data_IF_369414804471
#
_entry.id   IF_369414804471
#
_cell.length_a   1.000
_cell.length_b   1.000
_cell.length_c   1.000
_cell.angle_alpha   90.00
_cell.angle_beta   90.00
_cell.angle_gamma   90.00
#
_symmetry.space_group_name_H-M   'P 1'
#
loop_
_entity.id
_entity.type
_entity.pdbx_description
1 polymer ?
#
# COMPACT_ATOMS: atom_id res chain seq x y z
N UNK A 1 30.45 12.12 16.16
CA UNK A 1 29.43 11.74 16.98
C UNK A 1 29.73 10.23 17.75
N UNK A 2 29.42 10.13 19.28
CA UNK A 2 29.99 8.83 19.78
C UNK A 2 28.24 7.49 19.69
N UNK A 3 28.53 6.77 19.37
CA UNK A 3 28.02 5.59 19.31
C UNK A 3 27.83 4.43 19.83
N UNK A 4 26.79 4.25 20.47
CA UNK A 4 26.96 3.40 21.88
C UNK A 4 26.15 2.01 21.08
N UNK A 5 26.86 1.02 21.44
CA UNK A 5 25.93 -0.79 21.44
C UNK A 5 25.38 -0.73 22.83
N UNK A 6 24.00 -1.06 22.97
CA UNK A 6 23.37 -1.26 24.35
C UNK A 6 21.81 -1.54 23.94
N UNK A 7 21.60 -1.66 25.43
CA UNK A 7 20.13 -1.98 25.40
C UNK A 7 19.31 -0.66 26.08
N UNK A 8 20.11 0.16 26.71
CA UNK A 8 19.72 1.44 27.65
C UNK A 8 19.30 2.20 26.81
N UNK A 9 18.22 3.08 27.53
CA UNK A 9 17.71 4.16 26.29
C UNK A 9 18.95 5.55 25.78
N UNK A 10 20.09 5.49 26.19
CA UNK A 10 20.78 6.31 25.92
C UNK A 10 21.79 5.75 24.79
N UNK A 11 21.55 4.10 24.15
CA UNK A 11 22.15 3.87 22.86
C UNK A 11 21.30 3.69 21.98
N UNK A 12 20.13 4.44 22.13
CA UNK A 12 19.05 4.64 20.75
C UNK A 12 19.68 6.07 19.87
N UNK A 13 19.70 5.19 18.21
CA UNK A 13 19.62 5.92 17.51
C UNK A 13 19.17 7.54 16.96
N UNK A 14 17.42 6.67 17.65
CA UNK A 14 16.41 7.14 17.25
C UNK A 14 15.54 7.90 18.22
N UNK A 15 15.03 9.15 18.11
CA UNK A 15 14.16 9.70 19.72
C UNK A 15 13.48 8.97 20.29
N UNK A 16 12.62 7.80 19.03
CA UNK A 16 11.57 7.01 19.29
C UNK A 16 11.77 5.98 18.68
N UNK A 17 12.92 5.48 19.27
CA UNK A 17 13.69 3.53 18.17
C UNK A 17 12.76 2.06 18.75
N UNK A 18 11.98 2.81 19.71
CA UNK A 18 10.93 1.60 20.04
C UNK A 18 9.83 1.64 19.03
N UNK A 19 9.34 2.75 18.65
CA UNK A 19 8.24 3.06 17.50
C UNK A 19 8.88 3.19 16.12
N UNK A 20 10.06 3.71 16.60
CA UNK A 20 10.62 4.16 14.77
C UNK A 20 11.90 3.28 14.24
N UNK A 21 12.61 2.32 14.85
CA UNK A 21 13.24 1.78 15.05
C UNK A 21 12.85 0.11 14.51
N UNK A 22 13.94 -0.51 14.22
CA UNK A 22 13.66 -2.02 13.87
C UNK A 22 12.53 -2.82 15.19
N UNK A 23 12.29 -2.67 15.89
CA UNK A 23 11.59 -2.65 16.85
C UNK A 23 9.57 -2.36 16.01
N UNK A 24 9.97 -1.45 15.88
CA UNK A 24 8.33 -0.48 15.32
C UNK A 24 8.46 -0.82 13.99
N UNK A 25 9.12 -0.29 12.90
CA UNK A 25 8.45 -0.55 11.49
C UNK A 25 8.94 -1.65 11.16
N UNK A 26 9.79 -2.55 11.50
CA UNK A 26 10.58 -3.55 10.55
C UNK A 26 10.17 -4.92 11.75
N UNK A 27 9.40 -4.82 12.88
CA UNK A 27 9.43 -5.97 13.02
C UNK A 27 8.74 -7.09 12.73
N UNK A 28 7.30 -6.40 12.44
CA UNK A 28 6.38 -7.16 11.75
C UNK A 28 6.43 -7.57 10.13
N UNK A 29 7.70 -7.05 9.57
CA UNK A 29 7.62 -7.29 8.02
C UNK A 29 8.52 -8.27 8.30
N UNK A 30 9.66 -8.56 9.19
CA UNK A 30 10.93 -9.32 9.00
C UNK A 30 10.24 -10.41 9.74
N UNK A 31 9.48 -10.36 10.93
CA UNK A 31 8.85 -11.66 11.22
C UNK A 31 7.96 -12.60 10.44
N UNK A 32 7.23 -11.95 9.47
CA UNK A 32 6.16 -12.24 7.84
C UNK A 32 7.27 -12.91 7.33
N UNK A 33 8.54 -12.27 6.92
CA UNK A 33 9.23 -12.93 6.12
C UNK A 33 10.24 -14.08 6.94
N UNK A 34 10.14 -14.30 7.85
CA UNK A 34 10.44 -15.32 8.64
C UNK A 34 12.12 -15.11 9.05
N UNK A 35 12.49 -13.86 9.24
CA UNK A 35 13.88 -13.48 9.93
C UNK A 35 13.98 -13.80 11.30
N UNK A 36 12.89 -13.97 11.94
CA UNK A 36 12.89 -14.42 13.60
C UNK A 36 11.26 -14.39 13.66
N UNK A 37 11.32 -14.81 14.63
CA UNK A 37 10.08 -15.66 15.34
C UNK A 37 9.32 -14.19 16.20
N UNK A 38 7.96 -14.50 16.93
CA UNK A 38 7.78 -13.46 17.90
C UNK A 38 8.67 -13.02 18.89
N UNK A 39 9.53 -13.73 19.32
CA UNK A 39 10.58 -13.82 20.81
C UNK A 39 11.90 -13.21 20.29
N UNK A 40 11.36 -12.52 18.68
CA UNK A 40 13.61 -12.15 18.26
C UNK A 40 14.43 -13.20 18.12
N UNK A 41 13.79 -14.80 17.92
CA UNK A 41 14.83 -15.81 18.35
C UNK A 41 14.71 -15.68 16.26
N UNK A 42 16.26 -16.02 15.95
CA UNK A 42 16.66 -15.87 14.17
C UNK A 42 17.26 -17.41 14.30
N UNK A 43 17.43 -18.39 14.87
CA UNK A 43 18.10 -19.93 15.24
C UNK A 43 17.19 -20.72 15.18
N UNK A 44 15.58 -20.65 14.99
CA UNK A 44 14.65 -21.19 14.67
C UNK A 44 14.64 -22.43 13.08
N UNK A 45 14.12 -23.67 13.06
CA UNK A 45 13.70 -24.26 11.91
C UNK A 45 13.52 -23.45 10.44
N UNK A 46 12.67 -22.82 11.29
CA UNK A 46 12.20 -21.35 9.52
C UNK A 46 12.88 -20.68 9.20
N UNK A 47 13.23 -20.02 10.15
CA UNK A 47 14.03 -18.47 10.59
C UNK A 47 15.48 -18.89 9.59
N UNK A 48 15.73 -20.37 10.14
CA UNK A 48 17.28 -20.46 9.50
C UNK A 48 17.82 -20.26 7.71
N UNK A 49 16.77 -20.87 7.20
CA UNK A 49 16.90 -21.15 5.30
C UNK A 49 16.64 -19.48 5.34
N UNK A 50 15.90 -18.62 5.44
CA UNK A 50 15.92 -17.11 5.37
C UNK A 50 17.27 -16.46 5.71
N UNK A 51 18.17 -16.82 6.66
CA UNK A 51 19.58 -16.50 6.85
C UNK A 51 20.38 -16.64 5.98
N UNK A 52 20.61 -17.95 5.44
CA UNK A 52 21.15 -18.86 4.75
C UNK A 52 21.06 -18.86 3.32
N UNK A 53 19.80 -18.12 2.84
CA UNK A 53 19.70 -16.77 1.29
C UNK A 53 20.48 -15.99 1.27
N UNK A 54 20.14 -15.33 2.71
CA UNK A 54 20.77 -13.60 2.74
C UNK A 54 22.11 -13.32 3.00
N UNK A 55 22.71 -14.97 3.79
CA UNK A 55 24.19 -14.69 3.51
C UNK A 55 24.56 -15.30 2.33
N UNK A 56 23.95 -16.15 1.48
CA UNK A 56 24.29 -16.37 -0.01
C UNK A 56 24.64 -15.29 -0.94
N UNK A 57 23.29 -14.92 -0.60
CA UNK A 57 23.17 -13.35 -1.67
C UNK A 57 24.26 -12.27 -1.39
N UNK A 58 24.58 -12.22 0.27
CA UNK A 58 26.05 -11.11 0.29
C UNK A 58 27.22 -11.68 -0.04
N UNK A 59 27.26 -13.08 -0.73
CA UNK A 59 28.62 -13.84 -0.87
C UNK A 59 28.82 -13.89 -2.02
N UNK A 60 27.73 -13.97 -2.63
CA UNK A 60 27.93 -13.54 -4.65
C UNK A 60 27.76 -12.27 -4.66
N UNK A 61 27.58 -10.99 -3.92
CA UNK A 61 27.82 -9.87 -4.86
C UNK A 61 29.08 -9.11 -4.00
N UNK A 62 30.23 -8.79 -4.92
CA UNK A 62 31.39 -8.87 -4.44
C UNK A 62 31.31 -7.45 -3.59
N UNK A 63 30.98 -6.33 -3.71
CA UNK A 63 31.05 -5.28 -3.01
C UNK A 63 30.17 -5.27 -1.71
N UNK A 64 28.98 -6.27 -1.34
CA UNK A 64 29.02 -7.00 -0.01
C UNK A 64 29.58 -7.81 0.28
N UNK A 65 30.01 -8.81 -0.38
CA UNK A 65 31.24 -9.54 0.49
C UNK A 65 32.43 -9.01 1.48
N UNK A 66 32.88 -8.06 0.34
CA UNK A 66 34.12 -7.29 0.93
C UNK A 66 33.75 -6.29 2.31
N UNK A 67 32.22 -5.56 2.12
CA UNK A 67 31.77 -4.62 3.31
C UNK A 67 31.23 -5.80 4.62
N UNK A 68 31.18 -7.13 4.42
CA UNK A 68 30.53 -8.06 5.45
C UNK A 68 31.61 -8.49 6.05
N UNK A 69 33.32 -8.76 5.62
CA UNK A 69 34.72 -9.24 5.95
C UNK A 69 34.79 -8.48 6.80
N UNK A 70 34.85 -7.36 5.86
CA UNK A 70 35.67 -5.89 7.01
C UNK A 70 34.62 -5.37 8.34
N UNK A 71 33.24 -5.39 7.97
CA UNK A 71 32.48 -5.01 9.67
C UNK A 71 32.48 -6.45 10.59
N UNK A 72 32.59 -7.82 9.68
CA UNK A 72 33.00 -8.30 10.71
C UNK A 72 34.69 -8.90 11.54
N UNK A 73 35.35 -8.19 10.71
CA UNK A 73 36.75 -8.10 11.42
C UNK A 73 36.22 -6.99 12.59
N UNK A 74 36.12 -5.93 12.07
CA UNK A 74 35.67 -5.04 13.05
C UNK A 74 35.34 -5.13 14.50
N UNK A 75 34.30 -5.59 14.14
CA UNK A 75 33.07 -6.11 15.22
C UNK A 75 33.75 -7.60 15.95
N UNK A 76 34.40 -8.36 15.82
CA UNK A 76 35.50 -9.31 16.48
C UNK A 76 36.36 -8.44 16.89
N UNK A 77 37.97 -7.74 16.58
CA UNK A 77 38.63 -7.21 16.93
C UNK A 77 37.97 -6.00 18.46
N UNK A 78 36.99 -5.63 17.99
CA UNK A 78 36.27 -4.86 19.31
C UNK A 78 35.62 -5.22 20.32
N UNK A 79 34.75 -6.31 20.28
CA UNK A 79 34.29 -7.27 20.71
C UNK A 79 35.45 -8.29 22.01
N UNK A 80 36.55 -8.63 20.96
CA UNK A 80 37.67 -8.82 21.84
C UNK A 80 38.52 -7.78 23.05
N UNK A 81 38.43 -6.95 22.61
CA UNK A 81 38.86 -5.70 23.30
C UNK A 81 37.74 -5.07 24.18
N UNK A 82 36.64 -5.57 24.54
CA UNK A 82 35.69 -4.92 25.41
C UNK A 82 35.01 -5.97 26.35
N UNK A 83 35.84 -5.69 27.61
CA UNK A 83 35.13 -6.46 28.81
C UNK A 83 33.96 -5.73 29.45
N UNK A 84 33.30 -4.85 28.44
CA UNK A 84 31.82 -4.59 28.85
C UNK A 84 30.86 -4.64 28.08
N UNK A 85 29.61 -4.47 28.49
CA UNK A 85 28.85 -5.38 28.07
C UNK A 85 28.29 -4.01 26.84
N UNK A 86 28.71 -2.94 26.85
CA UNK A 86 28.34 -1.77 25.76
C UNK A 86 29.56 -1.51 25.10
N UNK A 87 29.47 -1.33 24.00
CA UNK A 87 30.92 -1.27 23.22
C UNK A 87 30.32 0.49 22.69
N UNK A 88 31.30 1.98 22.97
CA UNK A 88 31.17 2.84 22.48
C UNK A 88 32.33 3.30 21.49
N UNK A 89 32.27 3.11 20.66
CA UNK A 89 32.99 3.16 19.53
C UNK A 89 33.00 4.76 18.78
N UNK A 90 33.46 6.05 18.68
CA UNK A 90 33.41 6.98 18.10
C UNK A 90 33.75 6.27 16.91
N UNK A 91 32.48 7.64 15.58
CA UNK A 91 32.79 7.63 14.63
C UNK A 91 33.85 7.35 13.53
N UNK A 92 35.12 7.97 14.00
CA UNK A 92 35.99 8.35 13.56
C UNK A 92 37.29 6.99 13.99
N UNK A 93 36.69 6.13 14.98
CA UNK A 93 37.66 5.00 15.28
C UNK A 93 37.04 4.15 14.15
N UNK A 94 36.22 4.12 13.60
CA UNK A 94 35.49 3.38 12.63
C UNK A 94 37.05 3.17 11.44
N UNK A 95 37.56 2.58 11.17
CA UNK A 95 38.51 1.74 10.16
C UNK A 95 38.28 2.23 8.51
N UNK A 96 39.00 3.36 8.43
CA UNK A 96 38.87 4.11 6.79
C UNK A 96 38.74 3.42 5.71
N UNK A 97 39.29 1.74 6.06
CA UNK A 97 38.58 0.70 5.15
C UNK A 97 37.33 0.09 5.08
N UNK A 98 37.04 -0.18 6.46
CA UNK A 98 35.11 -0.06 6.54
C UNK A 98 34.01 0.83 5.39
N UNK A 99 34.87 2.05 5.69
CA UNK A 99 33.99 3.21 5.76
C UNK A 99 34.33 3.69 3.74
N UNK A 100 35.28 3.23 3.27
CA UNK A 100 35.08 2.34 1.54
C UNK A 100 34.60 1.64 1.52
N UNK A 101 34.41 0.69 2.40
CA UNK A 101 33.76 -0.53 1.94
C UNK A 101 32.06 -0.26 1.95
N UNK A 102 31.91 0.44 3.15
CA UNK A 102 30.25 0.51 2.88
C UNK A 102 30.13 1.43 1.67
N UNK A 103 30.66 2.65 1.69
CA UNK A 103 30.36 3.36 0.43
C UNK A 103 30.60 2.90 -0.96
N UNK A 104 31.39 2.35 -0.89
CA UNK A 104 31.51 1.46 -2.43
C UNK A 104 30.03 0.38 -2.43
N UNK A 105 29.77 -0.12 -1.54
CA UNK A 105 28.81 -1.34 -1.39
C UNK A 105 27.66 -0.25 -1.84
N UNK A 106 27.18 0.73 -1.59
CA UNK A 106 25.88 1.80 -1.61
C UNK A 106 26.00 2.95 -2.29
N UNK A 107 27.25 3.82 -2.93
CA UNK A 107 27.19 4.75 -3.56
C UNK A 107 26.66 4.83 -4.62
N UNK A 108 26.32 3.71 -5.59
CA UNK A 108 25.89 3.77 -6.95
C UNK A 108 24.15 3.01 -6.63
N UNK A 109 23.41 4.07 -7.00
CA UNK A 109 21.84 3.35 -6.45
C UNK A 109 21.52 1.96 -7.41
N UNK A 110 21.83 1.98 -8.75
CA UNK A 110 21.43 1.28 -9.24
C UNK A 110 21.84 -0.22 -8.62
N UNK A 111 22.86 -0.31 -8.49
CA UNK A 111 23.69 -1.42 -7.75
C UNK A 111 23.23 -1.52 -6.14
N UNK A 112 22.43 -0.83 -5.41
CA UNK A 112 21.85 -1.13 -4.10
C UNK A 112 20.61 -2.18 -4.81
N UNK A 113 19.64 -0.54 -5.58
CA UNK A 113 18.68 -1.28 -6.68
C UNK A 113 18.71 -2.78 -6.84
N UNK A 114 19.76 -3.32 -7.67
CA UNK A 114 20.42 -4.60 -7.66
C UNK A 114 19.84 -5.50 -6.93
N UNK A 115 20.97 -5.23 -5.39
CA UNK A 115 20.78 -5.82 -4.75
C UNK A 115 19.45 -6.32 -3.84
N UNK A 116 18.59 -5.11 -3.76
CA UNK A 116 17.74 -5.31 -3.14
C UNK A 116 16.55 -5.77 -3.95
N UNK A 117 16.18 -5.45 -5.32
CA UNK A 117 15.24 -5.88 -6.28
C UNK A 117 15.78 -7.65 -6.61
N UNK A 118 16.72 -8.29 -6.38
CA UNK A 118 16.60 -9.87 -6.02
C UNK A 118 16.20 -10.13 -5.06
N UNK A 119 16.79 -9.92 -3.97
CA UNK A 119 16.65 -10.63 -2.58
C UNK A 119 15.20 -10.14 -2.33
N UNK A 120 14.59 -8.73 -2.25
CA UNK A 120 13.80 -8.25 -1.40
C UNK A 120 12.42 -8.61 -2.11
N UNK A 121 11.91 -8.31 -3.66
CA UNK A 121 11.03 -9.30 -4.22
C UNK A 121 10.57 -10.36 -4.33
N UNK A 122 11.91 -11.37 -4.29
CA UNK A 122 11.53 -12.98 -4.19
C UNK A 122 11.34 -13.41 -2.79
N UNK A 123 11.77 -12.21 -1.75
CA UNK A 123 11.52 -12.72 -0.75
C UNK A 123 9.89 -12.43 0.29
N UNK A 124 9.99 -11.22 -0.44
CA UNK A 124 8.87 -10.71 0.10
C UNK A 124 7.35 -11.39 -1.32
N UNK A 125 7.94 -12.35 -2.22
CA UNK A 125 6.97 -12.78 -3.06
C UNK A 125 6.38 -11.41 -3.93
N UNK A 126 6.50 -9.94 -3.90
CA UNK A 126 5.97 -9.19 -4.79
C UNK A 126 6.17 -9.61 -6.29
N UNK A 127 6.98 -10.49 -6.56
CA UNK A 127 7.08 -10.88 -8.13
C UNK A 127 6.51 -11.90 -8.64
N UNK A 128 5.41 -12.64 -7.74
CA UNK A 128 4.74 -13.97 -7.89
C UNK A 128 3.36 -13.04 -7.68
N UNK A 129 2.40 -14.26 -8.47
CA UNK A 129 0.85 -14.08 -8.28
C UNK A 129 0.35 -12.78 -8.75
N UNK A 130 -0.70 -12.45 -8.12
CA UNK A 130 -1.65 -11.19 -8.34
C UNK A 130 -0.32 -9.95 -8.24
N UNK A 131 0.24 -9.88 -6.81
CA UNK A 131 1.54 -9.12 -6.68
C UNK A 131 2.52 -9.00 -8.08
N UNK A 132 2.94 -10.15 -8.95
CA UNK A 132 3.65 -10.27 -9.74
C UNK A 132 3.03 -9.62 -11.28
N UNK A 133 1.82 -9.77 -11.18
CA UNK A 133 1.58 -9.18 -12.58
C UNK A 133 1.12 -7.72 -12.26
N UNK A 134 0.53 -7.27 -11.29
CA UNK A 134 0.92 -5.73 -10.90
C UNK A 134 2.54 -5.25 -11.38
N UNK A 135 3.42 -6.20 -10.90
CA UNK A 135 4.72 -5.81 -10.40
C UNK A 135 5.29 -5.63 -12.20
N UNK A 136 4.86 -6.58 -13.17
CA UNK A 136 5.26 -6.56 -14.34
C UNK A 136 4.63 -5.45 -15.01
N UNK A 137 3.50 -5.14 -15.16
CA UNK A 137 3.05 -3.81 -15.83
C UNK A 137 3.44 -2.34 -15.02
N UNK A 138 3.56 -2.35 -14.09
CA UNK A 138 4.63 -1.27 -13.39
C UNK A 138 5.56 -1.34 -13.56
N UNK A 139 6.46 -2.35 -13.70
CA UNK A 139 8.21 -2.25 -14.49
C UNK A 139 8.08 -2.25 -15.85
N UNK A 140 6.91 -2.59 -17.00
CA UNK A 140 6.83 -1.97 -18.04
C UNK A 140 6.18 -0.37 -18.04
N UNK A 141 5.64 0.01 -17.65
CA UNK A 141 4.98 1.23 -17.52
C UNK A 141 6.35 2.58 -17.36
N UNK A 142 7.13 1.58 -16.15
CA UNK A 142 8.68 2.65 -15.73
C UNK A 142 9.12 2.36 -17.32
N UNK A 143 9.32 1.44 -17.78
CA UNK A 143 10.52 0.84 -18.87
C UNK A 143 10.05 1.92 -20.54
N UNK A 144 8.73 2.38 -20.49
CA UNK A 144 7.93 2.75 -21.53
C UNK A 144 8.06 4.01 -21.22
N UNK A 145 7.81 4.52 -20.19
CA UNK A 145 7.58 5.81 -19.14
C UNK A 145 6.35 6.38 -19.98
N UNK A 146 5.47 5.01 -19.59
CA UNK A 146 4.15 5.80 -19.47
C UNK A 146 3.78 6.18 -18.17
N UNK A 147 2.31 6.84 -18.34
CA UNK A 147 1.25 6.79 -17.17
C UNK A 147 0.45 6.63 -16.93
N UNK A 148 0.26 5.17 -16.23
CA UNK A 148 -1.30 4.33 -16.72
C UNK A 148 -1.74 4.88 -15.59
N UNK A 149 -3.55 5.45 -15.79
CA UNK A 149 -4.37 5.32 -14.34
C UNK A 149 -4.21 3.78 -13.29
N UNK A 150 -4.66 3.79 -12.56
CA UNK A 150 -5.00 3.01 -11.70
C UNK A 150 -5.53 1.62 -12.67
N UNK A 151 -6.72 2.08 -13.30
CA UNK A 151 -7.71 1.12 -13.92
C UNK A 151 -6.73 0.30 -14.81
N UNK A 152 -6.21 1.06 -15.61
CA UNK A 152 -4.91 0.34 -16.78
C UNK A 152 -3.96 -0.49 -16.40
N UNK A 153 -3.83 -0.01 -14.83
CA UNK A 153 -2.79 -1.04 -14.27
C UNK A 153 -3.26 -2.79 -14.01
N UNK A 154 -4.54 -2.21 -13.27
CA UNK A 154 -5.41 -3.62 -13.16
C UNK A 154 -5.64 -4.20 -14.01
N UNK A 155 -6.10 -3.73 -15.57
CA UNK A 155 -6.49 -4.49 -16.74
C UNK A 155 -5.65 -5.16 -17.42
N UNK A 156 -4.38 -4.72 -17.37
CA UNK A 156 -3.09 -5.02 -17.65
C UNK A 156 -2.65 -6.24 -17.08
N UNK A 157 -2.92 -5.70 -15.65
CA UNK A 157 -2.17 -6.99 -14.73
C UNK A 157 -3.18 -8.30 -15.06
N UNK A 158 -4.59 -8.22 -15.15
CA UNK A 158 -5.39 -9.56 -15.61
C UNK A 158 -5.11 -9.82 -16.45
N UNK A 159 -4.67 -9.02 -18.07
CA UNK A 159 -4.16 -10.01 -19.19
C UNK A 159 -2.81 -10.44 -18.76
N UNK A 160 -1.79 -9.89 -17.86
CA UNK A 160 -0.56 -10.45 -17.71
C UNK A 160 -0.62 -11.88 -17.10
N UNK A 161 -1.50 -11.66 -16.12
CA UNK A 161 -1.88 -13.04 -14.91
C UNK A 161 -2.41 -14.08 -15.70
N UNK A 162 -3.22 -13.94 -16.79
CA UNK A 162 -3.53 -14.75 -17.62
C UNK A 162 -2.41 -15.88 -18.19
N UNK A 163 -1.29 -15.01 -18.09
CA UNK A 163 -0.08 -16.28 -18.92
C UNK A 163 0.55 -16.92 -17.94
N UNK A 164 0.87 -16.23 -17.05
CA UNK A 164 1.17 -16.33 -15.92
C UNK A 164 1.58 -17.86 -15.30
N UNK A 165 2.46 -18.63 -14.80
CA UNK A 165 2.06 -20.36 -14.54
C UNK A 165 1.66 -20.26 -13.18
N UNK A 166 2.46 -19.96 -12.60
CA UNK A 166 2.51 -19.24 -11.02
C UNK A 166 1.18 -18.91 -10.55
N UNK A 167 0.30 -18.19 -11.59
CA UNK A 167 -1.01 -17.34 -10.99
C UNK A 167 -1.89 -18.26 -10.62
N UNK A 168 -2.68 -18.39 -9.32
CA UNK A 168 -3.57 -19.60 -9.07
C UNK A 168 -4.59 -18.78 -8.94
N UNK A 169 -6.04 -19.45 -8.97
CA UNK A 169 -7.52 -18.54 -9.14
C UNK A 169 -7.67 -18.07 -8.84
N UNK A 170 -7.43 -17.84 -6.66
CA UNK A 170 -8.05 -17.39 -6.28
C UNK A 170 -7.18 -15.64 -6.43
N UNK A 171 -6.03 -15.33 -7.02
CA UNK A 171 -5.41 -14.50 -7.05
C UNK A 171 -5.94 -13.61 -8.54
N UNK A 172 -6.04 -14.27 -9.57
CA UNK A 172 -6.62 -13.92 -10.81
C UNK A 172 -8.43 -13.66 -10.00
N UNK A 173 -8.92 -14.25 -9.51
CA UNK A 173 -10.22 -13.60 -8.93
C UNK A 173 -10.27 -12.76 -7.98
N UNK A 174 -9.23 -11.98 -7.58
CA UNK A 174 -8.92 -10.80 -6.18
C UNK A 174 -9.11 -9.83 -7.84
N UNK A 175 -8.18 -10.07 -8.70
CA UNK A 175 -7.77 -8.84 -9.54
C UNK A 175 -9.16 -8.46 -10.58
N UNK A 176 -9.86 -9.53 -10.68
CA UNK A 176 -11.26 -9.75 -11.47
C UNK A 176 -12.15 -8.79 -10.60
N UNK A 177 -12.01 -9.04 -9.57
CA UNK A 177 -13.11 -8.30 -8.44
C UNK A 177 -13.44 -6.87 -8.08
N UNK A 178 -11.58 -6.98 -8.34
CA UNK A 178 -11.32 -5.38 -7.80
C UNK A 178 -11.81 -4.49 -8.69
N UNK A 179 -11.33 -4.81 -10.40
CA UNK A 179 -11.47 -4.24 -11.89
C UNK A 179 -13.26 -3.93 -11.59
N UNK A 180 -14.00 -5.30 -11.49
CA UNK A 180 -15.23 -5.08 -11.46
C UNK A 180 -16.30 -4.12 -10.28
N UNK A 181 -15.55 -4.11 -9.27
CA UNK A 181 -16.24 -3.32 -8.04
C UNK A 181 -16.15 -1.84 -8.01
N UNK A 182 -14.48 -1.38 -8.68
CA UNK A 182 -13.96 -0.36 -8.40
C UNK A 182 -14.72 0.93 -9.00
N UNK A 183 -14.97 0.58 -10.28
CA UNK A 183 -15.61 1.95 -11.01
C UNK A 183 -17.09 1.97 -10.23
N UNK A 184 -18.04 0.83 -9.64
CA UNK A 184 -19.22 1.38 -8.52
C UNK A 184 -18.53 2.36 -7.62
N UNK A 185 -18.07 1.65 -6.77
CA UNK A 185 -16.90 2.71 -5.79
C UNK A 185 -16.68 3.59 -5.55
N UNK A 186 -16.38 3.73 -6.89
CA UNK A 186 -15.37 4.74 -7.38
C UNK A 186 -16.64 6.11 -7.73
N UNK A 187 -18.00 5.86 -8.03
CA UNK A 187 -19.06 6.49 -8.30
C UNK A 187 -19.74 6.81 -7.36
N UNK A 188 -19.76 6.13 -6.42
CA UNK A 188 -20.37 6.26 -4.63
C UNK A 188 -19.60 7.46 -3.92
N UNK A 189 -18.28 7.21 -4.11
CA UNK A 189 -17.41 7.71 -3.37
C UNK A 189 -17.69 9.65 -4.12
N UNK A 190 -17.78 9.21 -5.63
CA UNK A 190 -18.00 10.91 -6.51
C UNK A 190 -19.22 11.43 -5.67
N UNK A 191 -20.41 10.66 -5.71
CA UNK A 191 -21.40 11.01 -5.00
C UNK A 191 -21.41 11.61 -3.53
N UNK A 192 -20.76 10.75 -2.70
CA UNK A 192 -21.07 11.43 -1.20
C UNK A 192 -19.79 13.25 -1.51
N UNK A 193 -18.66 12.60 -1.96
CA UNK A 193 -17.53 14.09 -1.99
C UNK A 193 -18.75 15.36 -2.86
N UNK A 194 -19.14 14.78 -4.09
CA UNK A 194 -19.87 15.62 -4.50
C UNK A 194 -21.21 16.42 -3.40
N UNK A 195 -21.69 15.66 -2.67
CA UNK A 195 -22.34 16.21 -1.58
C UNK A 195 -21.73 16.87 -0.72
N UNK A 196 -20.42 16.74 0.05
CA UNK A 196 -19.44 17.41 0.44
C UNK A 196 -18.94 18.50 -0.15
N UNK A 197 -18.96 18.96 -1.26
CA UNK A 197 -18.43 20.21 -1.59
C UNK A 197 -18.58 21.51 -0.98
N UNK A 198 -19.45 21.65 -0.89
CA UNK A 198 -20.24 22.86 0.01
C UNK A 198 -20.79 23.13 1.39
N UNK A 199 -21.21 24.14 2.39
CA UNK A 199 -21.53 23.93 3.42
C UNK A 199 -23.34 23.81 3.64
N UNK A 200 -23.59 23.99 2.50
CA UNK A 200 -25.24 23.84 2.11
C UNK A 200 -25.43 23.86 0.66
N UNK A 201 -26.08 22.69 0.09
CA UNK A 201 -26.74 22.98 -1.25
C UNK A 201 -28.18 22.38 -1.26
N UNK A 202 -28.90 22.29 -2.28
CA UNK A 202 -29.79 21.84 -2.17
C UNK A 202 -29.64 20.68 -3.45
N UNK A 203 -30.97 19.57 -3.21
CA UNK A 203 -31.23 18.66 -4.00
C UNK A 203 -30.68 18.79 -6.05
N UNK A 204 -31.52 20.24 -6.09
CA UNK A 204 -31.30 20.57 -7.29
C UNK A 204 -30.29 21.22 -7.99
N UNK A 205 -29.36 21.45 -7.00
CA UNK A 205 -27.96 21.98 -6.98
C UNK A 205 -27.31 20.74 -7.16
N UNK A 206 -26.93 19.63 -6.47
CA UNK A 206 -26.45 18.59 -6.20
C UNK A 206 -26.93 17.77 -7.45
N UNK A 207 -28.09 17.99 -8.55
CA UNK A 207 -28.70 17.52 -9.67
C UNK A 207 -28.09 17.71 -10.60
N UNK A 208 -27.53 19.18 -10.92
CA UNK A 208 -26.86 20.24 -12.25
C UNK A 208 -25.53 19.86 -11.60
N UNK A 209 -24.54 19.37 -10.69
CA UNK A 209 -23.58 18.77 -10.65
C UNK A 209 -23.20 17.73 -11.20
N UNK A 210 -24.08 16.93 -10.64
CA UNK A 210 -24.26 15.31 -11.67
C UNK A 210 -24.30 15.17 -13.38
N UNK A 211 -25.24 16.30 -13.55
CA UNK A 211 -25.22 16.32 -14.90
C UNK A 211 -24.13 16.90 -15.50
N UNK A 212 -23.81 18.06 -15.17
CA UNK A 212 -22.84 18.97 -15.39
C UNK A 212 -21.67 17.82 -15.85
N UNK A 213 -21.40 16.76 -14.95
CA UNK A 213 -20.45 16.13 -15.34
C UNK A 213 -20.27 14.52 -16.55
N UNK A 214 -21.42 14.55 -17.35
CA UNK A 214 -22.44 13.71 -18.06
C UNK A 214 -22.99 12.64 -17.02
N UNK A 215 -23.26 12.84 -16.32
CA UNK A 215 -23.90 11.76 -15.45
C UNK A 215 -25.36 12.19 -15.22
N UNK A 216 -26.03 10.86 -14.98
CA UNK A 216 -27.41 10.59 -15.11
C UNK A 216 -27.83 10.16 -13.71
N UNK A 217 -29.36 9.89 -13.94
CA UNK A 217 -29.66 8.70 -12.68
C UNK A 217 -29.56 7.08 -12.62
N UNK A 218 -29.09 6.64 -14.39
CA UNK A 218 -29.01 5.62 -14.31
C UNK A 218 -27.93 5.09 -14.09
N UNK A 219 -26.70 6.06 -14.20
CA UNK A 219 -25.50 5.51 -13.85
C UNK A 219 -25.32 4.24 -12.91
N UNK A 220 -25.25 5.14 -11.40
CA UNK A 220 -25.68 4.08 -10.52
C UNK A 220 -26.39 3.28 -10.41
N UNK A 221 -27.75 2.71 -10.85
CA UNK A 221 -28.59 1.23 -11.51
C UNK A 221 -27.07 0.73 -11.96
N UNK A 222 -27.04 1.00 -13.28
CA UNK A 222 -26.68 0.33 -14.36
C UNK A 222 -25.09 -0.87 -13.76
N UNK A 223 -24.15 0.09 -13.23
CA UNK A 223 -23.58 -0.25 -12.62
C UNK A 223 -23.38 -1.02 -11.39
N UNK A 224 -24.55 -0.84 -10.56
CA UNK A 224 -25.38 -1.91 -9.47
C UNK A 224 -25.55 -3.58 -10.12
N UNK A 225 -26.50 -3.05 -11.27
CA UNK A 225 -27.12 -4.15 -12.28
C UNK A 225 -26.06 -5.03 -11.90
N UNK A 226 -25.34 -4.61 -12.89
CA UNK A 226 -24.22 -5.38 -13.35
C UNK A 226 -22.91 -6.36 -12.48
N UNK A 227 -22.97 -5.76 -11.33
CA UNK A 227 -22.37 -6.30 -9.89
C UNK A 227 -23.12 -7.23 -9.41
N UNK A 228 -24.91 -7.08 -9.16
CA UNK A 228 -25.87 -7.74 -8.89
C UNK A 228 -25.98 -9.38 -9.45
N UNK A 229 -25.61 -9.03 -10.85
CA UNK A 229 -25.64 -10.55 -11.97
C UNK A 229 -24.16 -11.33 -11.38
N UNK A 230 -22.78 -10.65 -11.00
CA UNK A 230 -21.83 -11.32 -10.38
C UNK A 230 -21.84 -12.10 -9.13
N UNK A 231 -23.15 -13.32 -8.88
CA UNK A 231 -22.76 -14.27 -7.76
C UNK A 231 -21.05 -14.86 -7.34
N UNK A 232 -20.43 -14.71 -8.33
CA UNK A 232 -18.68 -15.31 -7.73
C UNK A 232 -18.63 -13.96 -6.76
N UNK A 233 -18.81 -12.70 -7.53
CA UNK A 233 -17.86 -11.47 -6.74
C UNK A 233 -18.99 -11.25 -5.40
N UNK A 234 -20.30 -11.61 -5.29
CA UNK A 234 -20.84 -11.24 -3.79
C UNK A 234 -20.70 -12.53 -3.18
N UNK A 235 -21.04 -14.08 -3.53
CA UNK A 235 -20.27 -14.86 -2.70
C UNK A 235 -19.22 -14.85 -1.97
N UNK A 236 -17.87 -14.28 -3.29
CA UNK A 236 -16.60 -14.04 -2.22
C UNK A 236 -16.83 -13.24 -0.79
N UNK A 237 -17.57 -12.40 -0.98
CA UNK A 237 -17.49 -11.27 0.31
C UNK A 237 -18.09 -11.63 1.26
N UNK A 238 -17.86 -11.44 2.66
CA UNK A 238 -18.06 -12.20 3.90
C UNK A 238 -18.70 -11.07 4.93
N UNK A 239 -19.35 -11.18 5.89
CA UNK A 239 -19.14 -10.49 7.26
C UNK A 239 -19.81 -8.99 6.94
N UNK A 240 -19.06 -7.56 7.67
CA UNK A 240 -19.75 -6.57 7.37
C UNK A 240 -19.02 -5.85 6.07
N UNK A 241 -17.70 -6.02 5.54
CA UNK A 241 -17.79 -5.87 3.94
C UNK A 241 -18.94 -6.33 3.15
N UNK A 242 -19.38 -7.48 2.77
CA UNK A 242 -20.86 -8.03 2.33
C UNK A 242 -21.79 -7.09 2.45
N UNK A 243 -22.24 -7.19 3.95
CA UNK A 243 -23.34 -5.97 3.73
C UNK A 243 -23.68 -4.92 3.72
N UNK A 244 -22.22 -4.34 3.84
CA UNK A 244 -22.06 -2.70 3.66
C UNK A 244 -22.17 -2.61 1.77
N UNK A 245 -21.68 -3.71 1.24
CA UNK A 245 -21.61 -3.89 0.09
C UNK A 245 -23.31 -3.36 -0.56
N UNK A 246 -23.75 -4.77 -0.46
CA UNK A 246 -24.94 -4.99 -0.98
C UNK A 246 -25.94 -3.80 -0.38
N UNK A 247 -25.98 -3.55 0.91
CA UNK A 247 -26.60 -1.43 1.18
C UNK A 247 -26.23 -0.74 0.27
N UNK A 248 -24.64 -0.83 -0.12
CA UNK A 248 -24.13 0.30 -1.49
C UNK A 248 -24.88 0.00 -2.66
N UNK A 249 -25.23 -1.54 -2.95
CA UNK A 249 -25.76 -1.84 -4.16
C UNK A 249 -27.66 -1.64 -4.07
N UNK A 250 -27.96 -1.95 -3.19
CA UNK A 250 -29.58 -1.65 -3.02
C UNK A 250 -29.59 -0.18 -2.97
N UNK A 251 -29.12 1.18 -2.47
CA UNK A 251 -29.14 2.20 -2.57
C UNK A 251 -29.02 2.55 -4.10
N UNK A 252 -27.64 2.19 -4.72
CA UNK A 252 -27.78 2.43 -6.06
C UNK A 252 -28.89 2.46 -7.14
N UNK A 253 -29.44 1.28 -6.56
CA UNK A 253 -30.33 0.78 -7.34
C UNK A 253 -32.10 1.62 -7.24
N UNK A 254 -32.15 2.15 -6.27
CA UNK A 254 -33.37 3.57 -6.19
C UNK A 254 -33.41 4.47 -7.51
N UNK A 255 -34.58 4.69 -7.67
CA UNK A 255 -35.34 4.95 -9.10
C UNK A 255 -35.30 6.10 -9.19
N UNK A 256 -34.86 7.35 -8.44
CA UNK A 256 -34.38 8.40 -9.33
C UNK A 256 -32.89 8.37 -8.06
N UNK A 257 -32.28 9.81 -8.32
CA UNK A 257 -31.47 10.55 -8.22
C UNK A 257 -31.68 10.97 -6.68
N UNK A 258 -32.38 11.26 -6.83
CA UNK A 258 -33.01 12.04 -5.04
C UNK A 258 -33.25 10.83 -4.33
N UNK A 259 -33.83 10.05 -4.80
CA UNK A 259 -33.58 8.53 -3.75
C UNK A 259 -32.15 7.92 -2.99
N UNK A 260 -31.47 7.80 -4.51
CA UNK A 260 -30.05 7.34 -4.18
C UNK A 260 -29.20 8.12 -3.68
N UNK A 261 -29.47 9.40 -3.52
CA UNK A 261 -29.06 10.65 -2.09
C UNK A 261 -29.38 10.26 -1.14
N UNK A 262 -30.95 10.22 -0.98
CA UNK A 262 -31.40 9.96 0.72
C UNK A 262 -30.68 8.61 1.13
N UNK A 263 -30.80 7.88 0.13
CA UNK A 263 -30.50 6.47 0.60
C UNK A 263 -28.91 6.78 0.63
N UNK A 264 -28.21 7.06 0.27
CA UNK A 264 -26.40 7.35 0.74
C UNK A 264 -26.03 8.34 2.29
N UNK A 265 -27.22 9.78 2.05
CA UNK A 265 -27.59 9.48 3.47
C UNK A 265 -27.92 9.16 4.50
N UNK A 266 -28.70 8.14 4.59
CA UNK A 266 -29.42 7.44 5.66
C UNK A 266 -28.35 6.21 5.46
N UNK A 267 -27.49 5.69 4.73
CA UNK A 267 -25.91 4.90 4.93
C UNK A 267 -25.18 5.04 6.01
N UNK A 268 -25.00 7.07 5.98
CA UNK A 268 -23.62 8.02 6.12
C UNK A 268 -23.80 7.56 7.58
N UNK A 269 -25.69 8.18 8.02
CA UNK A 269 -26.12 8.34 9.24
C UNK A 269 -26.00 6.94 10.06
N UNK A 270 -26.34 6.05 9.73
CA UNK A 270 -26.41 4.55 10.56
C UNK A 270 -24.85 4.27 10.62
N UNK A 271 -23.95 4.53 9.96
CA UNK A 271 -22.09 4.16 9.54
C UNK A 271 -22.26 5.03 11.06
N UNK A 272 -22.63 6.51 10.90
CA UNK A 272 -21.64 7.10 12.01
C UNK A 272 -22.58 6.80 13.50
N UNK A 273 -23.83 6.47 13.25
CA UNK A 273 -24.42 6.08 14.64
C UNK A 273 -23.65 4.90 15.12
N UNK A 274 -23.36 3.37 14.31
CA UNK A 274 -22.49 2.96 14.65
C UNK A 274 -21.02 2.86 15.74
N UNK A 275 -20.83 4.28 14.97
CA UNK A 275 -19.40 4.90 15.51
C UNK A 275 -19.22 5.35 16.87
N UNK A 276 -20.79 5.75 17.05
CA UNK A 276 -20.95 7.47 18.32
C UNK A 276 -20.26 8.21 17.56
N UNK A 277 -20.62 8.75 16.27
CA UNK A 277 -20.58 9.68 15.82
C UNK A 277 -21.35 10.45 15.16
N UNK A 278 -21.49 11.95 14.97
CA UNK A 278 -22.52 12.73 14.41
C UNK A 278 -22.30 12.68 12.87
N UNK A 279 -23.23 12.40 12.12
CA UNK A 279 -22.83 12.30 10.81
C UNK A 279 -22.58 13.87 9.71
N UNK A 280 -21.42 13.51 9.18
CA UNK A 280 -21.01 14.50 8.48
C UNK A 280 -22.26 15.41 7.54
N UNK A 281 -23.24 14.31 7.41
CA UNK A 281 -24.22 15.54 6.40
C UNK A 281 -25.69 15.10 6.88
N UNK A 282 -26.71 15.98 6.77
CA UNK A 282 -27.96 15.93 7.07
C UNK A 282 -28.78 16.43 6.18
N UNK A 283 -29.98 15.89 5.65
CA UNK A 283 -30.77 16.48 4.91
C UNK A 283 -31.89 17.17 5.57
N UNK A 284 -32.70 18.18 5.38
CA UNK A 284 -33.60 18.71 5.93
C UNK A 284 -34.48 19.10 4.84
N UNK A 285 -35.66 18.81 4.62
CA UNK A 285 -36.10 18.80 3.41
C UNK A 285 -35.39 18.52 2.59
N UNK A 286 -35.13 19.40 1.33
CA UNK A 286 -34.58 19.20 0.03
C UNK A 286 -32.97 19.78 0.39
N UNK A 287 -32.79 20.82 1.66
CA UNK A 287 -31.06 21.17 1.67
C UNK A 287 -30.10 20.16 2.53
N UNK A 288 -29.11 19.80 1.58
CA UNK A 288 -28.49 19.29 2.47
C UNK A 288 -27.25 19.47 3.13
N UNK A 289 -26.99 19.47 4.00
CA UNK A 289 -26.51 20.56 5.15
C UNK A 289 -25.13 19.54 5.72
N UNK A 290 -23.70 20.61 5.33
CA UNK A 290 -22.85 19.88 5.89
C UNK A 290 -22.21 20.11 7.05
N UNK A 291 -21.77 18.98 8.22
CA UNK A 291 -21.70 19.57 9.68
C UNK A 291 -19.97 19.84 9.97
N UNK A 292 -19.53 19.30 9.22
CA UNK A 292 -18.11 19.45 8.90
C UNK A 292 -17.66 20.57 7.58
N UNK A 293 -15.99 20.59 7.58
CA UNK A 293 -15.72 21.49 6.51
C UNK A 293 -15.49 20.53 5.33
N UNK A 294 -16.27 21.96 4.38
CA UNK A 294 -16.30 21.41 3.15
C UNK A 294 -14.97 20.66 2.32
N UNK A 295 -14.92 19.82 1.60
CA UNK A 295 -14.23 18.72 1.00
C UNK A 295 -13.86 19.11 -0.83
N UNK A 296 -12.86 19.72 -1.31
CA UNK A 296 -12.72 20.14 -2.19
C UNK A 296 -12.43 18.98 -3.36
N UNK A 297 -13.11 18.55 -4.14
CA UNK A 297 -12.73 17.90 -5.31
C UNK A 297 -11.99 18.21 -5.71
N UNK A 298 -11.10 17.42 -6.10
CA UNK A 298 -10.18 17.88 -7.38
C UNK A 298 -10.65 17.97 -8.76
N UNK A 299 -10.51 19.39 -9.06
CA UNK A 299 -10.35 19.64 -10.70
C UNK A 299 -10.86 18.71 -11.86
N UNK A 300 -9.32 18.09 -11.55
CA UNK A 300 -9.06 17.42 -12.16
C UNK A 300 -9.44 15.77 -12.76
N UNK A 301 -10.52 15.64 -11.50
CA UNK A 301 -10.91 13.79 -11.08
C UNK A 301 -11.97 13.46 -11.95
N UNK A 302 -11.84 12.98 -12.67
CA UNK A 302 -12.82 12.03 -13.60
C UNK A 302 -13.22 11.31 -13.22
N UNK A 303 -14.43 10.93 -13.38
CA UNK A 303 -15.63 10.20 -13.46
C UNK A 303 -15.29 8.47 -13.11
N UNK A 304 -14.06 8.36 -14.05
CA UNK A 304 -13.99 6.48 -13.89
C UNK A 304 -12.42 7.10 -12.96
N UNK A 305 -12.15 8.07 -12.69
CA UNK A 305 -10.94 7.61 -11.48
C UNK A 305 -11.13 6.67 -10.38
N UNK A 306 -10.43 5.83 -10.06
CA UNK A 306 -10.50 4.99 -9.23
C UNK A 306 -10.01 5.93 -7.40
N UNK A 307 -10.70 5.76 -6.78
CA UNK A 307 -10.76 6.08 -5.28
C UNK A 307 -9.68 5.16 -4.15
N UNK A 308 -10.25 3.50 -4.90
CA UNK A 308 -9.10 2.79 -4.10
C UNK A 308 -7.69 2.29 -4.70
N UNK A 309 -6.96 3.01 -4.46
CA UNK A 309 -5.67 2.89 -4.68
C UNK A 309 -4.75 1.31 -4.87
N UNK A 310 -5.14 0.50 -3.82
CA UNK A 310 -4.86 -0.85 -3.52
C UNK A 310 -2.99 -0.60 -3.85
N UNK A 311 -2.46 0.18 -2.72
CA UNK A 311 -1.18 0.48 -2.43
C UNK A 311 -0.37 0.58 -3.68
N UNK A 312 -1.02 0.64 -5.04
CA UNK A 312 -0.59 1.37 -5.98
C UNK A 312 0.54 1.88 -6.29
N UNK A 313 0.45 3.55 -5.47
CA UNK A 313 1.62 4.37 -5.22
C UNK A 313 2.88 3.38 -4.53
N UNK A 314 2.57 3.40 -3.56
CA UNK A 314 3.27 2.54 -2.65
C UNK A 314 4.02 1.98 -3.11
N UNK A 315 3.58 0.70 -4.09
CA UNK A 315 4.75 0.16 -5.22
C UNK A 315 5.41 0.64 -6.30
N UNK A 316 4.80 1.73 -6.73
CA UNK A 316 5.64 2.55 -7.69
C UNK A 316 6.40 3.73 -7.25
N UNK A 317 6.58 3.50 -5.62
CA UNK A 317 7.49 4.19 -5.05
C UNK A 317 8.29 3.38 -4.84
N UNK A 318 8.09 1.65 -4.11
CA UNK A 318 9.28 1.22 -3.87
C UNK A 318 9.74 0.56 -5.32
N UNK A 319 9.63 0.69 -6.19
CA UNK A 319 10.28 0.43 -7.44
C UNK A 319 10.95 0.90 -8.03
N UNK A 320 10.76 2.58 -8.06
CA UNK A 320 11.47 3.34 -8.10
C UNK A 320 12.80 3.70 -7.25
N UNK A 321 12.49 3.20 -6.00
CA UNK A 321 13.52 3.18 -5.28
C UNK A 321 14.59 2.01 -5.60
N UNK A 322 13.95 0.67 -6.06
CA UNK A 322 14.72 -0.36 -5.67
C UNK A 322 15.34 -0.57 -7.59
N UNK A 323 15.04 0.81 -8.78
CA UNK A 323 15.25 0.68 -9.94
C UNK A 323 16.41 2.09 -10.14
N UNK A 324 16.43 3.12 -9.03
CA UNK A 324 17.17 4.34 -9.24
C UNK A 324 15.67 4.93 -9.96
N UNK A 325 15.70 6.97 -9.63
CA UNK A 325 15.08 7.50 -10.58
C UNK A 325 16.26 7.92 -11.66
N UNK A 326 15.30 7.37 -13.20
CA UNK A 326 15.92 8.03 -14.45
C UNK A 326 16.11 9.43 -14.06
N UNK A 327 17.14 9.61 -13.84
CA UNK A 327 17.75 11.08 -14.16
C UNK A 327 17.96 11.94 -14.83
#
# INVERSE_FOLDING_TARGET
>A
PQILFGHEKSSELLTNQIALGTNGRYKSPMMKMHFFSTDYRYDLPESKPVWQAAEAFIRNVPELKKLHAAALTYMQLKMQASHKRDLNPFFEDIPVGLKKAYVKAFRDPKMVGDYSRIFWLQRTGLDKYAAGAIYRVLKQERLDELELTDAEVFKRAMHQAKSMPEMNESDLRALQHISQAEPFLSLIDLMFSGLRRQSSQTLAEFRQFWQVRGLTELDLPQRATQLLENDVLLSSLSGTPARRFQQLLALACMPSLEDQVRGLLDYHHKIMETRGQFPWLMLEGDDILLQVPPCSLREDRQNSDWVNRYYLPQFRHLLNGLWGHSA
#
